data_IF_704498413298
#
_entry.id   IF_704498413298
#
_cell.length_a   1.000
_cell.length_b   1.000
_cell.length_c   1.000
_cell.angle_alpha   90.00
_cell.angle_beta   90.00
_cell.angle_gamma   90.00
#
_symmetry.space_group_name_H-M   'P 1'
#
loop_
_entity.id
_entity.type
_entity.pdbx_description
1 polymer ?
#
# COMPACT_ATOMS: atom_id res chain seq x y z
N UNK A 1 -9.76 9.42 10.13
CA UNK A 1 -9.00 8.39 8.59
C UNK A 1 -7.62 9.38 9.15
N UNK A 2 -6.71 8.64 9.22
CA UNK A 2 -5.39 8.75 9.26
C UNK A 2 -4.87 8.80 7.26
N UNK A 3 -4.33 9.19 7.00
CA UNK A 3 -3.92 8.84 5.63
C UNK A 3 -2.17 8.68 5.40
N UNK A 4 -1.66 7.68 5.04
CA UNK A 4 -0.42 7.93 4.75
C UNK A 4 -0.58 7.59 2.74
N UNK A 5 0.22 9.10 2.28
CA UNK A 5 0.63 9.03 1.01
C UNK A 5 2.13 8.60 0.91
N UNK A 6 2.15 7.09 -0.65
CA UNK A 6 3.25 6.86 -0.96
C UNK A 6 3.97 7.51 -1.54
N UNK A 7 5.61 7.49 -1.47
CA UNK A 7 6.25 8.11 -2.47
C UNK A 7 6.24 7.94 -3.95
N UNK A 8 6.80 8.58 -5.24
CA UNK A 8 6.48 8.02 -6.39
C UNK A 8 7.69 6.75 -6.56
N UNK A 9 8.76 6.58 -5.77
CA UNK A 9 9.70 5.32 -5.67
C UNK A 9 9.61 5.11 -4.15
N UNK A 10 9.00 3.87 -4.44
CA UNK A 10 8.64 2.71 -3.27
C UNK A 10 9.61 1.57 -3.29
N UNK A 11 10.79 2.43 -2.66
CA UNK A 11 11.97 1.43 -2.49
C UNK A 11 12.15 0.73 -0.85
N UNK A 12 12.76 0.25 -0.59
CA UNK A 12 12.78 -0.48 0.70
C UNK A 12 12.86 0.21 1.93
N UNK A 13 13.52 0.94 1.53
CA UNK A 13 13.51 2.72 3.14
C UNK A 13 12.70 3.32 3.57
N UNK A 14 12.05 3.60 1.57
CA UNK A 14 10.47 3.88 1.73
C UNK A 14 9.46 2.82 2.37
N UNK A 15 9.33 1.91 1.94
CA UNK A 15 9.06 0.88 3.22
C UNK A 15 8.74 0.68 4.25
N UNK A 16 9.47 0.91 5.12
CA UNK A 16 10.03 1.19 6.63
C UNK A 16 9.50 2.23 7.06
N UNK A 17 9.71 3.69 6.28
CA UNK A 17 9.16 4.61 6.68
C UNK A 17 7.56 4.31 6.76
N UNK A 18 6.50 3.66 5.46
CA UNK A 18 5.68 3.56 5.45
C UNK A 18 4.71 2.81 6.88
N UNK A 19 5.66 1.82 7.42
CA UNK A 19 5.60 0.76 8.11
C UNK A 19 5.56 1.60 10.13
N UNK A 20 6.67 2.59 9.88
CA UNK A 20 7.11 2.85 11.07
C UNK A 20 5.63 4.36 11.30
N UNK A 21 5.40 4.63 10.39
CA UNK A 21 4.46 6.11 10.20
C UNK A 21 3.19 5.09 10.76
N UNK A 22 2.87 3.71 10.17
CA UNK A 22 1.21 3.07 10.32
C UNK A 22 1.69 2.62 11.85
N UNK A 23 2.37 2.34 12.32
CA UNK A 23 2.54 2.11 13.67
C UNK A 23 1.92 3.18 14.99
N UNK A 24 2.60 4.16 14.51
CA UNK A 24 2.71 5.42 15.65
C UNK A 24 1.29 5.96 15.28
N UNK A 25 0.39 5.63 13.92
CA UNK A 25 -0.50 6.15 14.05
C UNK A 25 -1.85 4.79 14.26
N UNK A 26 -1.51 3.73 14.01
CA UNK A 26 -1.92 2.63 14.31
C UNK A 26 -3.05 2.44 12.88
N UNK A 27 -3.54 1.33 12.69
CA UNK A 27 -4.36 0.52 12.03
C UNK A 27 -5.40 0.88 11.21
N UNK A 28 -6.05 0.35 12.40
CA UNK A 28 -7.66 0.59 12.48
C UNK A 28 -8.25 1.19 11.56
N UNK A 29 -7.59 2.74 11.26
CA UNK A 29 -8.56 4.08 10.32
C UNK A 29 -7.38 4.05 9.38
N UNK A 30 -6.96 3.51 8.95
CA UNK A 30 -5.76 4.06 8.09
C UNK A 30 -6.00 3.85 6.55
N UNK A 31 -6.12 4.90 6.12
CA UNK A 31 -6.09 4.84 4.54
C UNK A 31 -4.57 4.81 4.14
N UNK A 32 -4.50 4.31 2.76
CA UNK A 32 -3.17 4.21 1.76
C UNK A 32 -3.67 4.70 0.57
N UNK A 33 -2.97 6.02 0.51
CA UNK A 33 -2.75 6.89 -1.20
C UNK A 33 -1.92 6.33 -1.81
N UNK A 34 -2.07 5.69 -3.04
CA UNK A 34 -0.97 5.30 -3.58
C UNK A 34 -1.07 6.34 -5.31
N UNK A 35 -1.30 7.40 -5.46
CA UNK A 35 -1.45 7.80 -6.53
C UNK A 35 -0.52 8.53 -7.52
N UNK A 36 0.41 9.12 -6.86
CA UNK A 36 1.93 9.26 -7.00
C UNK A 36 3.05 8.45 -7.40
N UNK A 37 2.27 7.15 -7.43
CA UNK A 37 3.51 5.95 -7.13
C UNK A 37 3.94 6.02 -9.11
N UNK A 38 5.34 5.42 -9.02
CA UNK A 38 5.49 5.10 -10.08
C UNK A 38 6.51 3.96 -10.25
N UNK A 39 7.01 4.24 -9.54
CA UNK A 39 7.70 2.09 -9.47
C UNK A 39 7.48 2.18 -7.90
N UNK A 40 7.44 0.68 -7.76
CA UNK A 40 6.93 -0.17 -6.48
C UNK A 40 7.95 -1.72 -5.95
N UNK A 41 8.89 -1.80 -5.17
CA UNK A 41 8.95 -2.93 -4.79
C UNK A 41 8.90 -4.14 -3.97
N UNK A 42 9.00 -5.43 -3.43
CA UNK A 42 8.47 -6.49 -3.18
C UNK A 42 8.59 -5.61 -1.97
N UNK A 43 9.34 -4.94 -1.01
CA UNK A 43 9.43 -4.90 -0.02
C UNK A 43 8.02 -3.93 0.57
N UNK A 44 7.44 -2.97 -0.35
CA UNK A 44 6.54 -2.14 -0.28
C UNK A 44 5.52 -2.80 -0.34
N UNK A 45 4.87 -3.99 -1.02
CA UNK A 45 4.14 -4.57 -1.81
C UNK A 45 3.90 -5.69 -0.08
N UNK A 46 4.79 -6.02 0.42
CA UNK A 46 4.35 -6.93 1.75
C UNK A 46 4.34 -5.66 3.20
N UNK A 47 4.75 -4.46 3.16
CA UNK A 47 4.29 -3.86 3.80
C UNK A 47 2.47 -3.25 3.59
N UNK A 48 2.68 -3.05 2.47
CA UNK A 48 0.92 -2.51 2.09
C UNK A 48 -0.23 -3.87 2.49
N UNK A 49 0.57 -5.51 2.26
CA UNK A 49 -0.05 -6.22 2.89
C UNK A 49 -0.59 -6.13 4.81
N UNK A 50 0.39 -6.20 5.04
CA UNK A 50 0.34 -6.03 6.70
C UNK A 50 -0.36 -4.82 7.12
N UNK A 51 -0.09 -3.57 6.74
CA UNK A 51 -0.44 -2.62 7.53
C UNK A 51 -2.25 -2.40 7.08
N UNK A 52 -2.44 -3.14 5.66
CA UNK A 52 -3.99 -2.49 5.10
C UNK A 52 -4.71 -3.64 5.40
N UNK A 53 -4.21 -4.90 6.24
CA UNK A 53 -4.87 -6.14 6.70
C UNK A 53 -5.97 -6.68 5.82
N UNK A 54 -6.10 -6.47 4.61
CA UNK A 54 -6.99 -6.59 3.89
C UNK A 54 -7.83 -5.88 3.04
N UNK A 55 -8.12 -4.70 3.70
CA UNK A 55 -8.36 -3.61 3.19
C UNK A 55 -8.04 -2.88 1.60
N UNK A 56 -9.07 -3.01 1.23
CA UNK A 56 -8.03 -2.29 -0.41
C UNK A 56 -7.33 -0.78 -0.03
N UNK A 57 -6.25 -0.22 -1.28
CA UNK A 57 -5.86 0.66 -1.46
C UNK A 57 -7.03 1.92 -1.71
N UNK A 58 -6.72 3.08 -0.80
CA UNK A 58 -7.50 4.55 -1.35
C UNK A 58 -7.65 4.81 -2.76
N UNK A 59 -6.70 5.10 -3.25
CA UNK A 59 -6.20 5.55 -4.65
C UNK A 59 -5.01 4.79 -5.27
N UNK A 60 -4.60 3.44 -5.85
CA UNK A 60 -3.62 3.47 -6.49
C UNK A 60 -3.65 3.67 -7.95
N UNK A 61 -2.06 4.51 -8.07
CA UNK A 61 -1.67 4.69 -9.60
C UNK A 61 -1.25 3.59 -10.45
N UNK A 62 -1.48 3.53 -11.66
CA UNK A 62 -1.51 2.60 -12.26
C UNK A 62 -0.19 1.82 -12.43
N UNK A 63 0.84 2.31 -12.42
CA UNK A 63 1.98 1.79 -12.09
C UNK A 63 2.21 0.67 -11.06
N UNK A 64 1.17 1.13 -9.98
CA UNK A 64 0.72 0.24 -8.29
C UNK A 64 -0.27 -0.90 -8.64
N UNK A 65 -1.29 -0.58 -9.41
CA UNK A 65 -2.17 -1.53 -9.91
C UNK A 65 -1.66 -2.40 -10.78
N UNK A 66 -0.83 -1.81 -11.58
CA UNK A 66 -0.28 -3.24 -12.81
C UNK A 66 0.45 -4.30 -12.27
N UNK A 67 1.44 -3.59 -11.28
CA UNK A 67 2.48 -4.17 -10.34
C UNK A 67 1.90 -5.45 -9.54
N UNK A 68 1.06 -4.87 -8.62
CA UNK A 68 -0.29 -5.30 -7.84
C UNK A 68 -0.78 -6.70 -8.56
N UNK A 69 -1.62 -6.22 -9.71
CA UNK A 69 -1.89 -7.25 -10.45
C UNK A 69 -1.02 -8.81 -11.28
N UNK A 70 0.27 -8.19 -11.39
CA UNK A 70 1.06 -9.29 -11.84
C UNK A 70 1.87 -10.09 -10.74
N UNK A 71 1.86 -9.73 -9.34
CA UNK A 71 2.29 -10.65 -8.48
C UNK A 71 0.60 -11.11 -7.68
N UNK A 72 -0.57 -11.49 -8.53
CA UNK A 72 -1.67 -11.51 -8.14
C UNK A 72 -1.56 -11.13 -6.84
N UNK A 73 -1.56 -10.25 -6.27
CA UNK A 73 -2.28 -9.67 -5.36
C UNK A 73 -3.34 -8.43 -5.28
N UNK A 74 -3.95 -8.56 -6.73
CA UNK A 74 -5.02 -7.26 -7.35
C UNK A 74 -6.27 -7.56 -6.17
N UNK A 75 -6.84 -8.74 -6.01
CA UNK A 75 -8.07 -9.19 -4.83
C UNK A 75 -7.78 -8.71 -3.54
N UNK A 76 -6.18 -8.52 -2.74
CA UNK A 76 -6.51 -7.93 -1.45
C UNK A 76 -5.70 -6.81 -1.79
N UNK A 77 -5.55 -6.26 -2.60
CA UNK A 77 -5.11 -4.96 -2.24
C UNK A 77 -5.57 -3.88 -3.10
N UNK A 78 -6.29 -4.49 -3.83
CA UNK A 78 -7.33 -3.35 -4.91
C UNK A 78 -8.68 -3.33 -4.86
N UNK A 79 -9.16 -4.47 -4.57
CA UNK A 79 -10.89 -5.27 -4.44
C UNK A 79 -10.89 -5.19 -2.98
N UNK A 80 -10.07 -5.22 -2.24
CA UNK A 80 -10.15 -5.56 -0.71
C UNK A 80 -10.50 -7.33 -0.59
N UNK A 81 -10.34 -7.72 0.75
CA UNK A 81 -10.86 -9.19 0.88
C UNK A 81 -12.00 -8.81 0.74
N UNK A 82 -13.08 -9.41 0.04
CA UNK A 82 -14.34 -9.66 -0.17
C UNK A 82 -14.75 -10.89 1.21
N UNK A 83 -14.95 -10.54 2.13
CA UNK A 83 -15.60 -11.18 3.30
C UNK A 83 -16.66 -11.02 3.34
#
# INVERSE_FOLDING_TARGET
MTTITLPPQCTREAALAVLAQAREQGTADLAIDGIAVESVGQAMLQVLLVVLGGRPLGSPSAALADMVRKVGLGPRLLEGAAQ
#
